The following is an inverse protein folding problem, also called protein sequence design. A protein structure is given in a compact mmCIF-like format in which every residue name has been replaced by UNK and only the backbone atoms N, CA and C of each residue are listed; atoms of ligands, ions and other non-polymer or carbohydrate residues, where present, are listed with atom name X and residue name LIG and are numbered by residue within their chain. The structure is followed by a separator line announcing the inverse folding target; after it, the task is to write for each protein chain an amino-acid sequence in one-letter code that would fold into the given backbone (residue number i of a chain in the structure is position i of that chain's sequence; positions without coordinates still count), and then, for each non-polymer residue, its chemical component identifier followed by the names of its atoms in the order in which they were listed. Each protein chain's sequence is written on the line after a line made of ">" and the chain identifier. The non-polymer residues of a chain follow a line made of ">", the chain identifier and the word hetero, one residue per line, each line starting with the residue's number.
data_IF_947205576704
#
_entry.id   IF_947205576704
#
_cell.length_a   1.000
_cell.length_b   1.000
_cell.length_c   1.000
_cell.angle_alpha   90.00
_cell.angle_beta   90.00
_cell.angle_gamma   90.00
#
_symmetry.space_group_name_H-M   'P 1'
#
loop_
_entity.id
_entity.type
_entity.pdbx_description
1 polymer ?
#
# COMPACT_ATOMS: atom_id res chain seq x y z
N UNK A 1 -12.58 12.22 -1.40
CA UNK A 1 -11.06 13.06 -0.78
C UNK A 1 -10.88 13.72 -1.59
N UNK A 2 -10.88 15.06 -1.01
CA UNK A 2 -10.06 16.11 -1.93
C UNK A 2 -9.00 16.46 -1.75
N UNK A 3 -8.20 17.31 -2.21
CA UNK A 3 -6.66 17.31 -2.00
C UNK A 3 -6.72 18.20 -0.66
N UNK A 4 -7.18 19.13 0.06
CA UNK A 4 -7.23 19.94 1.07
C UNK A 4 -7.59 18.64 2.40
N UNK A 5 -8.10 17.98 2.08
CA UNK A 5 -8.53 16.62 3.19
C UNK A 5 -7.14 15.41 3.10
N UNK A 6 -6.79 15.28 1.85
CA UNK A 6 -5.82 14.13 1.61
C UNK A 6 -4.71 15.15 2.48
N UNK A 7 -4.00 16.24 2.40
CA UNK A 7 -2.71 16.93 2.63
C UNK A 7 -3.29 17.10 4.44
N UNK A 8 -4.21 17.36 4.95
CA UNK A 8 -4.33 17.34 6.14
C UNK A 8 -4.45 15.75 7.19
N UNK A 9 -4.93 15.02 6.43
CA UNK A 9 -4.85 13.45 6.77
C UNK A 9 -3.39 13.31 6.69
N UNK A 10 -2.31 13.40 5.55
CA UNK A 10 -1.25 13.04 5.36
C UNK A 10 -0.25 13.45 6.42
N UNK A 11 -0.31 14.98 6.55
CA UNK A 11 0.35 15.92 7.57
C UNK A 11 0.05 15.29 9.30
N UNK A 12 -1.07 14.56 10.10
CA UNK A 12 -1.97 13.97 10.43
C UNK A 12 -0.99 12.65 10.82
N UNK A 13 -1.19 11.89 9.92
CA UNK A 13 -0.64 10.58 9.71
C UNK A 13 1.04 11.10 9.86
N UNK A 14 1.61 11.78 9.46
CA UNK A 14 3.21 11.85 9.58
C UNK A 14 3.55 12.28 10.86
N UNK A 15 2.80 13.13 11.64
CA UNK A 15 2.51 13.52 13.05
C UNK A 15 2.63 12.48 13.62
N UNK A 16 2.18 11.28 13.50
CA UNK A 16 2.07 10.15 14.26
C UNK A 16 0.69 9.68 14.80
N UNK A 17 -0.08 10.10 13.89
CA UNK A 17 -1.51 10.09 14.72
C UNK A 17 -2.11 8.65 13.73
N UNK A 18 -2.47 7.85 14.67
CA UNK A 18 -2.69 6.19 13.95
C UNK A 18 -3.98 6.17 13.08
N UNK A 19 -4.89 6.78 13.86
CA UNK A 19 -6.11 7.14 13.36
C UNK A 19 -6.41 7.92 11.56
N UNK A 20 -5.21 8.75 11.56
CA UNK A 20 -5.17 9.38 10.11
C UNK A 20 -4.61 8.81 9.46
N UNK A 21 -3.34 7.85 9.99
CA UNK A 21 -2.56 6.86 9.09
C UNK A 21 -3.79 6.12 8.77
N UNK A 22 -4.24 5.36 9.12
CA UNK A 22 -5.53 4.22 9.07
C UNK A 22 -6.20 4.98 7.41
N UNK A 23 -6.98 6.19 8.10
CA UNK A 23 -7.85 6.64 7.34
C UNK A 23 -7.18 6.76 5.63
N UNK A 24 -6.22 7.74 5.93
CA UNK A 24 -4.94 8.03 4.58
C UNK A 24 -4.63 6.75 3.70
N UNK A 25 -4.49 5.50 4.37
CA UNK A 25 -3.99 4.29 3.56
C UNK A 25 -5.36 3.99 3.08
N UNK A 26 -6.41 3.93 4.01
CA UNK A 26 -7.65 3.25 3.17
C UNK A 26 -7.96 4.14 2.19
N UNK A 27 -8.12 5.35 1.66
CA UNK A 27 -8.25 6.33 0.70
C UNK A 27 -7.07 6.04 -0.12
N UNK A 28 -5.74 6.08 0.14
CA UNK A 28 -4.67 5.37 -1.21
C UNK A 28 -5.21 4.41 -1.79
N UNK A 29 -5.57 3.38 -1.00
CA UNK A 29 -6.54 2.56 -1.86
C UNK A 29 -7.13 2.46 -2.48
N UNK A 30 -8.46 3.38 -2.31
CA UNK A 30 -9.63 3.51 -3.09
C UNK A 30 -9.53 4.19 -4.36
N UNK A 31 -8.17 5.39 -4.32
CA UNK A 31 -7.71 5.55 -5.63
C UNK A 31 -6.86 5.22 -6.05
N UNK A 32 -6.34 3.96 -6.16
CA UNK A 32 -5.23 3.07 -6.31
C UNK A 32 -4.06 3.72 -6.54
N UNK A 33 -3.67 4.72 -5.38
CA UNK A 33 -2.13 5.15 -5.59
C UNK A 33 -1.02 4.07 -4.78
N UNK A 34 -0.71 3.56 -5.64
CA UNK A 34 0.45 2.55 -5.32
C UNK A 34 1.56 3.47 -5.13
N UNK A 35 1.80 4.25 -5.05
CA UNK A 35 3.56 4.71 -4.81
C UNK A 35 2.95 5.37 -3.03
N UNK A 36 1.76 6.35 -3.08
CA UNK A 36 1.55 6.15 -1.59
C UNK A 36 1.40 4.94 -0.71
N UNK A 37 0.50 3.90 -0.75
CA UNK A 37 0.76 2.40 -0.17
C UNK A 37 2.05 2.38 0.03
N UNK A 38 2.95 2.31 -0.93
CA UNK A 38 4.27 1.58 -0.70
C UNK A 38 5.03 2.88 0.11
N UNK A 39 5.01 3.69 0.30
CA UNK A 39 5.49 4.75 1.20
C UNK A 39 4.55 4.12 2.66
N UNK A 40 3.96 4.07 2.93
CA UNK A 40 3.24 4.16 4.56
C UNK A 40 3.71 2.16 4.73
N UNK A 41 3.95 1.44 3.45
CA UNK A 41 4.38 0.23 3.59
C UNK A 41 5.61 -0.09 4.53
N UNK A 42 6.64 0.75 3.84
CA UNK A 42 7.90 1.00 4.62
C UNK A 42 8.76 1.22 5.68
N UNK A 43 7.19 2.33 5.56
CA UNK A 43 7.47 2.79 7.33
C UNK A 43 6.80 1.52 8.48
N UNK A 44 6.09 0.83 8.07
CA UNK A 44 5.85 -0.33 8.63
C UNK A 44 4.37 -0.33 8.93
N UNK A 45 3.60 -0.10 8.11
CA UNK A 45 2.39 0.28 7.90
C UNK A 45 1.61 -1.29 7.19
N UNK A 46 1.56 -1.99 8.28
CA UNK A 46 0.72 -3.75 7.49
C UNK A 46 0.00 -3.84 6.61
N UNK A 47 -1.15 -2.53 6.90
CA UNK A 47 -2.24 -2.71 5.97
C UNK A 47 -2.12 -1.96 4.82
N UNK A 48 -0.83 -1.03 4.57
CA UNK A 48 -0.92 -0.12 3.38
C UNK A 48 0.05 -1.55 2.31
N UNK A 49 0.78 -2.35 3.32
CA UNK A 49 1.49 -3.16 3.01
C UNK A 49 0.23 -4.42 2.18
N UNK A 50 -0.75 -4.67 2.49
CA UNK A 50 -1.42 -5.56 2.30
C UNK A 50 -2.66 -5.46 0.94
N UNK A 51 -2.60 -3.85 1.24
CA UNK A 51 -3.53 -3.45 0.22
C UNK A 51 -3.12 -2.98 -1.09
N UNK A 52 -1.24 -2.72 -1.06
CA UNK A 52 -0.70 -2.56 -1.40
C UNK A 52 -0.34 -4.53 -2.84
N UNK A 53 -0.08 -5.27 -2.00
CA UNK A 53 -0.62 -6.56 -2.61
C UNK A 53 -1.84 -6.51 -3.26
N UNK A 54 -2.68 -6.61 -2.68
CA UNK A 54 -3.97 -6.83 -3.73
C UNK A 54 -3.69 -5.75 -4.74
N UNK A 55 -3.78 -4.29 -4.67
CA UNK A 55 -3.59 -3.92 -5.77
C UNK A 55 -2.73 -3.93 -6.80
N UNK A 56 -1.42 -4.62 -6.53
CA UNK A 56 -0.57 -5.27 -7.42
C UNK A 56 -1.39 -6.12 -8.17
N UNK A 57 -1.55 -7.13 -7.61
CA UNK A 57 -2.19 -8.57 -7.64
C UNK A 57 -3.40 -8.08 -8.63
N UNK A 58 -4.12 -7.35 -8.47
CA UNK A 58 -5.21 -6.72 -9.43
C UNK A 58 -5.20 -6.42 -11.21
N UNK A 59 -3.48 -5.88 -10.96
CA UNK A 59 -3.10 -4.93 -11.59
C UNK A 59 -1.84 -5.74 -12.83
N UNK A 60 -1.95 -7.26 -12.13
CA UNK A 60 -0.50 -8.35 -12.81
C UNK A 60 0.69 -7.34 -12.53
N UNK A 61 0.77 -6.40 -11.61
CA UNK A 61 2.16 -5.77 -11.14
C UNK A 61 3.63 -6.58 -10.64
N UNK A 62 4.03 -7.51 -11.85
CA UNK A 62 5.34 -8.03 -11.20
C UNK A 62 6.17 -7.63 -10.60
N UNK A 63 6.88 -6.38 -10.95
CA UNK A 63 7.69 -5.74 -10.78
C UNK A 63 7.21 -5.31 -9.21
N UNK A 64 6.24 -4.51 -8.74
CA UNK A 64 6.03 -4.23 -7.47
C UNK A 64 6.00 -5.71 -6.24
N UNK A 65 5.08 -6.61 -7.03
CA UNK A 65 5.06 -8.09 -6.32
C UNK A 65 6.44 -8.47 -6.51
N UNK A 66 7.00 -8.58 -6.88
CA UNK A 66 8.60 -9.12 -6.99
C UNK A 66 9.15 -7.89 -5.56
N UNK A 67 9.42 -7.00 -5.56
CA UNK A 67 9.76 -5.99 -4.14
C UNK A 67 9.29 -6.55 -3.52
N UNK A 68 8.08 -6.76 -3.19
CA UNK A 68 7.12 -6.90 -1.73
C UNK A 68 7.52 -8.60 -1.29
N UNK A 69 7.65 -9.87 -2.13
CA UNK A 69 7.98 -10.98 -1.86
C UNK A 69 9.71 -10.59 -1.60
N UNK A 70 10.53 -10.14 -2.59
CA UNK A 70 11.91 -9.77 -1.94
C UNK A 70 12.13 -9.27 -0.57
N UNK A 71 10.92 -8.71 0.01
CA UNK A 71 11.43 -7.78 1.54
C UNK A 71 10.44 -9.30 2.31
N UNK A 72 10.25 -10.00 2.01
CA UNK A 72 9.85 -10.70 2.69
C UNK A 72 8.22 -11.24 2.89
N UNK A 73 7.56 -10.70 2.02
CA UNK A 73 6.21 -10.84 1.54
C UNK A 73 5.33 -12.03 1.13
N UNK A 74 4.70 -12.86 2.18
CA UNK A 74 4.52 -14.26 1.17
C UNK A 74 3.20 -14.12 0.74
N UNK A 75 2.28 -13.51 0.51
CA UNK A 75 1.00 -13.51 0.17
C UNK A 75 1.89 -13.09 -1.20
N UNK A 76 2.83 -11.77 -1.66
CA UNK A 76 3.24 -11.83 -2.60
C UNK A 76 3.85 -12.69 -3.53
N UNK A 77 4.69 -13.33 -2.73
CA UNK A 77 5.06 -14.81 -3.67
C UNK A 77 4.32 -15.33 -4.15
N UNK A 78 3.20 -15.97 -3.21
CA UNK A 78 2.10 -17.04 -3.97
C UNK A 78 1.37 -16.50 -5.11
N UNK A 79 1.34 -14.83 -5.07
CA UNK A 79 0.69 -13.93 -6.19
C UNK A 79 1.44 -14.51 -7.37
N UNK A 80 2.63 -14.10 -7.05
CA UNK A 80 3.48 -14.14 -8.22
C UNK A 80 3.71 -15.92 -9.05
N UNK A 81 3.53 -16.74 -8.26
CA UNK A 81 3.55 -18.05 -8.48
C UNK A 81 2.63 -18.50 -9.49
N UNK A 82 1.46 -17.65 -8.92
CA UNK A 82 0.06 -18.04 -9.70
C UNK A 82 0.46 -17.23 -10.98
N UNK A 83 0.73 -16.11 -11.18
CA UNK A 83 0.94 -15.00 -12.25
C UNK A 83 1.78 -15.85 -13.35
N UNK A 84 2.79 -16.63 -12.83
CA UNK A 84 3.75 -17.32 -13.87
C UNK A 84 3.50 -18.76 -14.07
N UNK A 85 2.51 -19.34 -13.58
CA UNK A 85 1.68 -20.39 -14.09
C UNK A 85 1.03 -20.68 -15.61
#
# INVERSE_FOLDING_TARGET
>A
MNDQEHAALRAAAEAGDRDAEDELVQGLAEIGDADGLRHWAQRGNTDAEDLLVELASEREDHDELTRLAAAGNTDAAAVLEELEQ
#
